data_IF_519005496297
#
_entry.id   IF_519005496297
#
_cell.length_a   1.000
_cell.length_b   1.000
_cell.length_c   1.000
_cell.angle_alpha   90.00
_cell.angle_beta   90.00
_cell.angle_gamma   90.00
#
_symmetry.space_group_name_H-M   'P 1'
#
loop_
_entity.id
_entity.type
_entity.pdbx_description
1 polymer ?
#
# COMPACT_ATOMS: atom_id res chain seq x y z
N UNK A 1 -4.12 -91.74 22.87
CA UNK A 1 -4.79 -92.56 21.80
C UNK A 1 -5.12 -91.69 20.68
N UNK A 2 -4.72 -92.37 19.57
CA UNK A 2 -5.61 -91.81 18.25
C UNK A 2 -5.23 -90.65 17.62
N UNK A 3 -4.28 -89.87 16.54
CA UNK A 3 -4.45 -90.05 15.19
C UNK A 3 -5.27 -89.25 14.29
N UNK A 4 -4.54 -88.85 13.13
CA UNK A 4 -4.89 -88.45 11.93
C UNK A 4 -5.95 -87.70 11.68
N UNK A 5 -6.51 -86.56 10.56
CA UNK A 5 -5.26 -86.36 9.67
C UNK A 5 -6.34 -85.38 8.38
N UNK A 6 -5.73 -84.20 8.66
CA UNK A 6 -5.34 -83.72 7.01
C UNK A 6 -6.77 -83.59 5.89
N UNK A 7 -7.07 -82.50 5.46
CA UNK A 7 -6.83 -82.49 3.87
C UNK A 7 -7.87 -81.20 3.67
N UNK A 8 -7.00 -80.10 3.03
CA UNK A 8 -7.19 -79.24 1.97
C UNK A 8 -8.63 -77.95 2.10
N UNK A 9 -8.61 -77.01 1.77
CA UNK A 9 -7.75 -76.06 1.06
C UNK A 9 -7.84 -74.69 1.17
N UNK A 10 -7.23 -73.68 1.10
CA UNK A 10 -7.08 -72.56 0.50
C UNK A 10 -8.29 -71.41 0.50
N UNK A 11 -8.22 -70.26 1.50
CA UNK A 11 -8.48 -68.98 0.88
C UNK A 11 -8.39 -68.02 1.96
N UNK A 12 -7.96 -66.87 1.48
CA UNK A 12 -7.95 -65.43 2.33
C UNK A 12 -7.87 -65.28 3.44
N UNK A 13 -6.43 -64.79 3.73
CA UNK A 13 -6.24 -63.77 4.80
C UNK A 13 -7.14 -61.97 4.48
N UNK A 14 -8.17 -61.98 5.75
CA UNK A 14 -8.37 -60.62 5.26
C UNK A 14 -7.89 -60.38 6.76
N UNK A 15 -6.62 -59.53 7.28
CA UNK A 15 -6.30 -59.30 8.29
C UNK A 15 -6.84 -57.84 8.04
N UNK A 16 -7.46 -57.58 8.58
CA UNK A 16 -8.54 -56.34 9.27
C UNK A 16 -7.14 -55.08 9.51
N UNK A 17 -6.55 -54.67 8.83
CA UNK A 17 -5.38 -53.52 9.45
C UNK A 17 -6.29 -52.35 9.80
N UNK A 18 -6.82 -51.97 10.86
CA UNK A 18 -7.18 -50.75 11.58
C UNK A 18 -6.42 -49.70 11.14
N UNK A 19 -6.53 -49.08 10.16
CA UNK A 19 -5.92 -48.19 9.66
C UNK A 19 -5.75 -46.61 10.35
N UNK A 20 -4.75 -46.66 11.18
CA UNK A 20 -4.18 -45.14 11.33
C UNK A 20 -4.41 -44.05 10.77
N UNK A 21 -5.11 -43.50 10.83
CA UNK A 21 -5.81 -42.36 9.98
C UNK A 21 -4.37 -41.58 10.61
N UNK A 22 -3.27 -41.10 9.68
CA UNK A 22 -2.52 -40.04 10.22
C UNK A 22 -3.69 -38.69 10.26
N UNK A 23 -3.76 -37.85 11.08
CA UNK A 23 -4.89 -36.28 11.15
C UNK A 23 -3.84 -36.31 9.75
N UNK A 24 -4.90 -36.11 8.38
CA UNK A 24 -5.04 -35.39 7.35
C UNK A 24 -5.03 -33.86 7.91
N UNK A 25 -3.63 -33.31 7.07
CA UNK A 25 -3.92 -31.85 6.87
C UNK A 25 -5.47 -31.41 6.64
N UNK A 26 -5.81 -30.79 7.35
CA UNK A 26 -7.50 -30.58 7.40
C UNK A 26 -7.34 -29.46 5.85
N UNK A 27 -8.16 -29.95 4.80
CA UNK A 27 -8.02 -28.98 3.49
C UNK A 27 -8.62 -27.26 4.44
N UNK A 28 -8.32 -26.63 3.60
CA UNK A 28 -8.46 -25.18 3.78
C UNK A 28 -10.49 -25.13 3.66
N UNK A 29 -10.85 -25.12 5.15
CA UNK A 29 -11.87 -24.70 5.05
C UNK A 29 -12.44 -23.38 4.67
N UNK A 30 -12.35 -22.89 3.98
CA UNK A 30 -12.34 -21.54 3.94
C UNK A 30 -13.28 -20.81 2.35
N UNK A 31 -13.89 -20.26 2.29
CA UNK A 31 -15.01 -19.41 1.24
C UNK A 31 -14.18 -18.55 0.52
N UNK A 32 -14.43 -17.95 -0.26
CA UNK A 32 -13.96 -16.74 -1.22
C UNK A 32 -14.06 -15.38 -0.42
N UNK A 33 -12.92 -14.90 -0.22
CA UNK A 33 -13.66 -13.03 0.32
C UNK A 33 -13.34 -12.29 -1.27
N UNK A 34 -14.56 -11.18 -1.62
CA UNK A 34 -14.62 -10.68 -2.24
C UNK A 34 -14.15 -9.54 -1.56
N UNK A 35 -13.55 -9.02 -2.17
CA UNK A 35 -12.84 -7.26 -1.69
C UNK A 35 -12.97 -6.09 -3.19
N UNK A 36 -13.89 -5.38 -2.33
CA UNK A 36 -14.43 -4.33 -3.42
C UNK A 36 -12.90 -2.96 -4.04
N UNK A 37 -12.63 -3.06 -4.71
CA UNK A 37 -11.45 -1.41 -4.50
C UNK A 37 -11.97 -0.45 -5.65
N UNK A 38 -11.50 0.25 -6.11
CA UNK A 38 -11.58 1.67 -6.87
C UNK A 38 -10.86 1.89 -8.04
N UNK A 39 -9.82 1.14 -7.73
CA UNK A 39 -8.82 1.65 -8.94
C UNK A 39 -8.27 0.50 -9.36
N UNK A 40 -8.24 -0.07 -10.45
CA UNK A 40 -7.17 -1.08 -10.86
C UNK A 40 -5.49 -1.06 -10.87
N UNK A 41 -5.17 -1.79 -10.08
CA UNK A 41 -3.53 -2.10 -10.23
C UNK A 41 -2.98 -1.48 -11.49
N UNK A 42 -1.61 -0.47 -11.48
CA UNK A 42 -0.99 -0.30 -12.76
C UNK A 42 0.16 -1.86 -13.03
N UNK A 43 0.49 -1.70 -11.83
CA UNK A 43 1.66 -3.20 -12.18
C UNK A 43 1.54 -3.87 -10.64
N UNK A 44 1.41 -5.67 -10.60
CA UNK A 44 2.12 -5.71 -9.67
C UNK A 44 3.27 -6.37 -9.17
N UNK A 45 4.37 -5.81 -9.72
CA UNK A 45 5.74 -5.39 -9.46
C UNK A 45 6.15 -4.67 -8.18
N UNK A 46 6.03 -5.24 -7.03
CA UNK A 46 6.69 -4.48 -5.89
C UNK A 46 7.62 -3.13 -6.46
N UNK A 47 8.54 -3.13 -7.27
CA UNK A 47 9.37 -2.26 -7.23
C UNK A 47 8.90 -1.08 -8.10
N UNK A 48 7.58 -1.28 -8.91
CA UNK A 48 6.71 -0.36 -9.95
C UNK A 48 6.19 0.26 -9.65
N UNK A 49 5.58 -0.61 -8.58
CA UNK A 49 4.12 0.12 -7.76
C UNK A 49 4.20 1.36 -7.08
N UNK A 50 3.53 2.67 -7.13
CA UNK A 50 3.20 3.64 -6.30
C UNK A 50 2.05 3.69 -5.73
N UNK A 51 0.98 3.39 -6.09
CA UNK A 51 -0.34 3.34 -5.75
C UNK A 51 -0.70 2.40 -4.69
N UNK A 52 -1.51 3.18 -4.24
CA UNK A 52 -1.82 2.51 -2.67
C UNK A 52 -2.79 1.33 -3.18
N UNK A 53 -3.71 1.09 -4.35
CA UNK A 53 -4.39 0.01 -4.34
C UNK A 53 -4.11 -0.95 -4.93
N UNK A 54 -2.71 -1.37 -5.90
CA UNK A 54 -1.79 -2.15 -6.31
C UNK A 54 -1.09 -2.79 -4.67
N UNK A 55 -0.89 -2.12 -3.56
CA UNK A 55 0.16 -1.90 -2.57
C UNK A 55 -0.94 -3.54 -1.84
N UNK A 56 -2.61 -3.21 -2.07
CA UNK A 56 -3.19 -4.10 -1.08
C UNK A 56 -3.23 -5.09 -1.78
N UNK A 57 -3.24 -5.49 -2.90
CA UNK A 57 -2.92 -6.54 -3.56
C UNK A 57 -1.57 -7.43 -3.30
N UNK A 58 -0.73 -6.46 -3.63
CA UNK A 58 0.94 -6.83 -3.52
C UNK A 58 1.15 -7.39 -2.47
N UNK A 59 0.85 -6.86 -0.72
CA UNK A 59 1.11 -7.34 0.29
C UNK A 59 0.25 -8.94 0.71
N UNK A 60 -0.40 -9.36 -0.49
CA UNK A 60 -1.01 -10.96 -0.24
C UNK A 60 0.00 -11.62 -1.05
N UNK A 61 0.32 -10.82 -2.15
CA UNK A 61 1.71 -12.15 -2.93
C UNK A 61 3.16 -12.01 -2.75
N UNK A 62 3.36 -10.97 -2.21
CA UNK A 62 5.25 -11.02 -1.34
C UNK A 62 4.93 -10.50 -0.11
N UNK A 63 6.27 -10.77 0.51
CA UNK A 63 6.80 -10.24 2.00
C UNK A 63 8.40 -9.17 1.82
N UNK A 64 8.24 -8.91 2.74
CA UNK A 64 9.42 -8.00 2.55
C UNK A 64 10.32 -9.07 3.78
N UNK A 65 11.72 -8.13 3.75
CA UNK A 65 12.64 -8.50 5.13
C UNK A 65 11.66 -8.57 6.29
N UNK A 66 11.41 -6.95 6.56
CA UNK A 66 10.31 -6.98 7.98
C UNK A 66 9.11 -6.70 7.20
N UNK A 67 7.89 -7.13 8.66
CA UNK A 67 6.48 -6.03 8.49
C UNK A 67 6.08 -5.42 9.79
N UNK A 68 5.43 -4.24 9.32
CA UNK A 68 4.99 -3.52 9.96
C UNK A 68 3.75 -3.58 10.62
N UNK A 69 3.61 -3.55 12.16
CA UNK A 69 2.58 -3.79 13.01
C UNK A 69 1.65 -2.51 12.57
N UNK A 70 0.72 -2.73 12.95
CA UNK A 70 -0.45 -1.94 13.39
C UNK A 70 0.33 -1.17 14.16
N UNK A 71 1.19 -0.86 14.52
CA UNK A 71 1.61 0.86 15.17
C UNK A 71 2.87 1.34 14.67
N UNK A 72 3.11 0.90 13.33
CA UNK A 72 4.37 0.87 12.32
C UNK A 72 5.73 0.92 12.90
N UNK A 73 5.43 0.06 13.71
CA UNK A 73 6.83 -0.76 14.25
C UNK A 73 7.05 -2.03 13.40
N UNK A 74 9.09 -2.27 13.14
CA UNK A 74 9.24 -2.97 12.27
C UNK A 74 9.17 -4.54 13.20
N UNK A 75 9.18 -5.67 12.78
CA UNK A 75 8.73 -6.37 13.18
C UNK A 75 9.57 -8.12 12.46
N UNK A 76 10.07 -9.27 12.60
CA UNK A 76 10.32 -10.01 11.62
C UNK A 76 9.26 -10.53 10.91
N UNK A 77 9.80 -10.55 9.48
CA UNK A 77 9.15 -11.75 8.11
C UNK A 77 9.97 -12.32 7.68
N UNK A 78 10.55 -12.15 6.66
CA UNK A 78 11.48 -13.15 5.82
C UNK A 78 12.95 -12.81 6.36
N UNK A 79 13.46 -11.93 6.65
CA UNK A 79 14.24 -12.05 7.54
C UNK A 79 13.66 -12.33 9.38
N UNK A 80 14.54 -13.32 10.08
CA UNK A 80 14.33 -13.83 11.05
C UNK A 80 14.75 -12.80 12.25
N UNK A 81 15.82 -12.42 12.02
CA UNK A 81 16.59 -11.12 12.72
C UNK A 81 17.29 -9.86 11.83
N UNK A 82 17.75 -8.69 12.78
CA UNK A 82 18.33 -7.99 11.69
C UNK A 82 20.02 -7.34 13.43
N UNK A 83 20.85 -7.13 12.45
CA UNK A 83 21.59 -6.11 13.54
C UNK A 83 22.33 -5.08 12.89
N UNK A 84 22.16 -3.77 13.45
CA UNK A 84 23.12 -2.33 13.15
C UNK A 84 24.64 -2.87 13.94
N UNK A 85 25.35 -3.08 12.70
CA UNK A 85 27.08 -3.16 13.01
C UNK A 85 27.49 -1.82 13.67
N UNK A 86 27.16 -0.68 12.05
CA UNK A 86 27.49 0.36 12.63
C UNK A 86 26.53 1.43 12.06
N UNK A 87 26.51 2.70 12.16
CA UNK A 87 25.17 3.71 12.04
C UNK A 87 25.33 3.96 10.37
N UNK A 88 25.74 3.01 9.93
CA UNK A 88 26.32 2.96 8.33
C UNK A 88 25.89 1.37 7.61
N UNK A 89 25.95 0.33 8.50
CA UNK A 89 25.94 -0.99 8.33
C UNK A 89 25.08 -1.94 8.85
N UNK A 90 23.78 -2.37 8.11
CA UNK A 90 23.05 -3.57 8.66
C UNK A 90 22.93 -4.56 7.65
N UNK A 91 23.34 -6.08 8.96
CA UNK A 91 22.94 -6.77 8.33
C UNK A 91 21.67 -8.00 8.45
N UNK A 92 21.48 -8.50 7.93
CA UNK A 92 19.73 -9.24 8.07
C UNK A 92 20.21 -10.80 7.60
N UNK A 93 19.49 -11.64 8.70
CA UNK A 93 19.13 -13.04 8.58
C UNK A 93 18.18 -13.18 8.27
N UNK A 94 18.05 -14.39 7.08
CA UNK A 94 17.06 -14.90 6.28
C UNK A 94 16.36 -15.82 6.57
N UNK A 95 15.07 -16.67 7.12
CA UNK A 95 14.55 -17.84 7.38
C UNK A 95 14.98 -18.43 6.84
N UNK A 96 15.31 -19.70 6.88
CA UNK A 96 15.32 -20.83 6.42
C UNK A 96 14.31 -21.44 5.66
N UNK A 97 14.05 -22.12 4.26
CA UNK A 97 12.97 -23.52 4.09
C UNK A 97 12.12 -21.96 3.57
N UNK A 98 12.00 -20.84 3.32
CA UNK A 98 11.22 -20.28 2.73
C UNK A 98 11.13 -20.54 0.71
N UNK A 99 9.80 -20.61 0.61
CA UNK A 99 9.83 -21.21 -1.41
C UNK A 99 8.94 -20.00 -1.63
N UNK A 100 9.30 -19.71 -2.98
CA UNK A 100 8.54 -18.86 -3.75
C UNK A 100 7.21 -19.57 -4.30
N UNK A 101 6.20 -18.84 -4.68
CA UNK A 101 4.74 -19.27 -5.14
C UNK A 101 5.13 -20.43 -6.37
N UNK A 102 6.21 -20.86 -7.11
CA UNK A 102 6.93 -21.84 -7.75
C UNK A 102 7.43 -23.06 -7.07
N UNK A 103 7.63 -22.83 -5.54
CA UNK A 103 8.49 -23.93 -5.60
C UNK A 103 10.50 -23.40 -5.24
N UNK A 104 10.71 -22.71 -6.02
CA UNK A 104 11.81 -22.38 -5.91
C UNK A 104 11.93 -21.48 -4.72
N UNK A 105 13.83 -22.00 -3.62
CA UNK A 105 14.15 -21.84 -2.92
C UNK A 105 14.49 -19.73 -2.66
N UNK A 106 14.12 -18.98 -1.34
CA UNK A 106 14.75 -17.64 -1.61
C UNK A 106 15.71 -17.81 -0.99
N UNK A 107 16.45 -17.02 -1.30
CA UNK A 107 18.03 -16.60 -1.18
C UNK A 107 18.17 -15.10 -0.56
N UNK A 108 19.49 -14.84 -0.55
CA UNK A 108 20.19 -14.13 -0.27
C UNK A 108 19.99 -13.15 -1.74
N UNK A 109 20.62 -13.82 -3.01
CA UNK A 109 20.42 -13.67 -4.13
C UNK A 109 19.25 -12.45 -4.80
N UNK A 110 18.20 -12.65 -3.81
CA UNK A 110 17.01 -12.64 -4.77
C UNK A 110 16.92 -11.47 -4.11
N UNK A 111 17.28 -10.80 -2.61
CA UNK A 111 17.16 -10.02 -2.22
C UNK A 111 18.30 -8.89 -2.44
N UNK A 112 19.43 -9.21 -2.87
CA UNK A 112 20.46 -8.66 -3.24
C UNK A 112 19.93 -7.97 -4.60
N UNK A 113 18.95 -8.76 -5.36
CA UNK A 113 18.65 -8.60 -7.06
C UNK A 113 17.45 -7.31 -6.52
N UNK A 114 16.92 -7.69 -5.79
CA UNK A 114 15.42 -6.74 -5.36
C UNK A 114 16.17 -5.14 -5.20
N UNK A 115 16.92 -5.07 -3.97
CA UNK A 115 17.30 -4.27 -3.52
C UNK A 115 17.97 -3.19 -5.13
N UNK A 116 18.96 -3.63 -5.18
CA UNK A 116 19.86 -3.13 -6.59
C UNK A 116 19.20 -2.92 -7.69
N UNK A 117 18.27 -3.69 -8.39
CA UNK A 117 17.37 -3.29 -9.30
C UNK A 117 16.37 -1.87 -8.81
N UNK A 118 16.01 -1.80 -7.81
CA UNK A 118 15.66 -0.88 -7.13
C UNK A 118 16.42 0.70 -7.00
N UNK A 119 18.07 0.43 -6.92
CA UNK A 119 18.75 1.63 -6.98
C UNK A 119 18.89 1.61 -8.50
N UNK A 120 18.68 0.85 -9.63
CA UNK A 120 19.07 0.77 -10.56
C UNK A 120 18.30 2.44 -11.87
N UNK A 121 19.17 3.19 -11.97
CA UNK A 121 18.23 4.39 -12.66
C UNK A 121 17.54 3.54 -13.82
N UNK A 122 18.01 2.58 -14.29
CA UNK A 122 17.33 1.88 -15.85
C UNK A 122 15.68 1.07 -15.48
N UNK A 123 15.53 0.84 -14.24
CA UNK A 123 14.73 0.51 -14.06
C UNK A 123 13.33 1.19 -13.77
N UNK A 124 13.47 2.81 -13.48
CA UNK A 124 13.13 3.75 -12.85
C UNK A 124 11.63 3.65 -12.14
N UNK A 125 12.27 3.26 -11.27
CA UNK A 125 11.25 2.77 -9.65
C UNK A 125 10.99 3.89 -9.34
N UNK A 126 10.11 4.46 -9.04
CA UNK A 126 8.86 5.53 -8.47
C UNK A 126 9.57 5.90 -7.05
N UNK A 127 9.87 4.68 -6.32
CA UNK A 127 10.19 4.67 -5.05
C UNK A 127 11.55 4.93 -4.67
N UNK A 128 12.67 5.01 -5.60
CA UNK A 128 14.05 4.57 -5.91
C UNK A 128 14.61 5.55 -4.66
N UNK A 129 13.78 7.04 -4.53
CA UNK A 129 14.53 8.46 -3.77
C UNK A 129 14.50 7.83 -2.48
N UNK A 130 13.72 6.78 -1.99
CA UNK A 130 13.57 6.31 -0.50
C UNK A 130 15.26 5.38 -0.07
N UNK A 131 15.52 4.62 -1.27
CA UNK A 131 16.61 3.58 -1.37
C UNK A 131 18.11 4.23 -1.50
N UNK A 132 18.31 5.46 -2.29
CA UNK A 132 19.25 5.89 -2.48
C UNK A 132 20.38 5.65 -1.28
N UNK A 133 20.31 6.14 0.33
CA UNK A 133 21.16 6.09 1.18
C UNK A 133 21.89 5.19 0.89
N UNK A 134 21.85 3.72 0.41
CA UNK A 134 22.34 2.59 0.13
C UNK A 134 23.06 2.45 -0.70
N UNK A 135 24.69 2.08 -0.45
CA UNK A 135 25.69 1.99 -1.53
C UNK A 135 25.82 0.61 -1.76
N UNK A 136 25.44 -0.04 -1.01
CA UNK A 136 25.71 -1.24 -1.45
C UNK A 136 24.41 -2.85 -0.51
N UNK A 137 24.30 -3.38 -1.52
CA UNK A 137 23.42 -4.26 -0.60
C UNK A 137 24.48 -5.88 -1.55
N UNK A 138 24.77 -7.00 -0.35
CA UNK A 138 25.89 -8.01 -0.65
C UNK A 138 24.65 -9.14 -0.33
N UNK A 139 24.91 -10.11 -0.66
CA UNK A 139 24.79 -11.47 0.16
C UNK A 139 26.19 -12.29 0.55
N UNK A 140 25.89 -11.84 1.76
CA UNK A 140 27.55 -12.75 3.02
C UNK A 140 27.55 -14.02 2.26
N UNK A 141 26.22 -14.50 2.38
CA UNK A 141 25.94 -16.28 2.10
C UNK A 141 24.89 -16.21 1.87
N UNK A 142 24.08 -17.47 1.69
CA UNK A 142 22.88 -18.30 0.99
C UNK A 142 21.53 -17.07 2.00
N UNK A 143 21.87 -16.75 3.45
CA UNK A 143 20.89 -16.41 4.43
C UNK A 143 21.56 -14.91 4.99
N UNK A 144 22.31 -14.67 4.29
CA UNK A 144 23.16 -13.21 5.44
C UNK A 144 23.39 -12.34 4.19
N UNK A 145 21.96 -10.88 4.19
CA UNK A 145 22.58 -9.96 3.26
C UNK A 145 22.81 -9.15 4.45
N UNK A 146 23.93 -8.15 3.52
CA UNK A 146 24.46 -6.97 4.13
C UNK A 146 24.21 -6.09 3.22
N UNK A 147 23.63 -4.90 4.37
CA UNK A 147 23.66 -3.46 3.46
C UNK A 147 24.55 -2.37 4.21
N UNK A 148 25.18 -1.81 3.26
CA UNK A 148 26.35 -0.41 3.59
C UNK A 148 25.39 0.62 2.84
N UNK A 149 25.89 2.03 3.99
CA UNK A 149 25.08 3.08 3.38
C UNK A 149 26.12 4.06 3.27
N UNK A 150 25.62 4.80 2.50
CA UNK A 150 26.52 6.38 2.49
C UNK A 150 26.35 7.10 3.74
N UNK A 151 25.59 7.30 4.22
CA UNK A 151 25.20 8.25 5.52
C UNK A 151 24.78 7.18 6.46
N UNK A 152 24.26 7.33 8.01
CA UNK A 152 23.45 6.67 8.69
C UNK A 152 22.18 7.33 7.94
N UNK A 153 21.53 6.43 8.18
CA UNK A 153 19.94 6.66 7.62
C UNK A 153 18.83 5.65 8.67
N UNK A 154 18.17 6.30 9.31
CA UNK A 154 17.28 5.55 10.30
C UNK A 154 15.88 4.82 9.27
N UNK A 155 15.47 5.38 8.62
CA UNK A 155 14.36 5.31 8.09
C UNK A 155 14.48 3.63 7.15
N UNK A 156 15.77 3.23 6.52
CA UNK A 156 16.21 1.81 6.44
C UNK A 156 15.20 0.76 6.88
N UNK A 157 15.35 0.88 8.03
CA UNK A 157 14.56 -0.42 8.58
C UNK A 157 13.18 -0.44 8.36
N UNK A 158 12.10 0.59 8.27
CA UNK A 158 11.03 0.52 7.95
C UNK A 158 10.61 0.65 6.24
N UNK A 159 11.52 0.44 5.47
CA UNK A 159 12.28 0.53 4.09
C UNK A 159 12.35 -0.80 3.87
N UNK A 160 12.70 -1.78 4.88
CA UNK A 160 13.07 -2.89 3.89
C UNK A 160 11.71 -4.12 4.19
N UNK A 161 10.13 -3.29 4.55
CA UNK A 161 9.44 -3.73 4.22
C UNK A 161 8.59 -4.05 2.41
N UNK A 162 9.66 -3.54 1.77
CA UNK A 162 9.57 -3.96 0.16
C UNK A 162 9.51 -5.38 -0.11
N UNK A 163 8.49 -5.84 -0.97
CA UNK A 163 8.67 -7.24 -1.51
C UNK A 163 9.42 -7.86 -2.16
N UNK A 164 9.83 -8.79 -1.64
CA UNK A 164 11.07 -9.57 -2.50
C UNK A 164 10.55 -9.90 -3.42
N UNK A 165 11.12 -10.42 -4.43
CA UNK A 165 11.20 -10.60 -6.33
C UNK A 165 12.11 -11.52 -6.17
N UNK A 166 11.20 -13.29 -6.80
CA UNK A 166 12.67 -13.97 -7.44
C UNK A 166 13.42 -13.57 -8.53
N UNK A 167 14.70 -13.21 -8.33
CA UNK A 167 15.89 -12.96 -9.65
C UNK A 167 15.64 -13.85 -10.81
N UNK A 168 15.37 -15.18 -10.45
CA UNK A 168 15.02 -15.80 -11.71
C UNK A 168 13.58 -15.55 -12.51
N UNK A 169 12.52 -15.44 -11.79
CA UNK A 169 11.24 -15.45 -12.31
C UNK A 169 11.52 -14.03 -12.52
N UNK A 170 11.73 -13.00 -12.43
CA UNK A 170 11.99 -11.27 -13.22
C UNK A 170 13.21 -11.61 -14.46
N UNK A 171 13.75 -12.16 -14.14
CA UNK A 171 14.58 -12.46 -15.78
C UNK A 171 13.94 -13.40 -16.38
N UNK A 172 13.37 -14.37 -16.33
CA UNK A 172 12.48 -15.26 -17.21
C UNK A 172 11.25 -14.74 -18.15
N UNK A 173 10.53 -13.78 -17.02
CA UNK A 173 8.79 -13.25 -17.61
C UNK A 173 9.53 -11.90 -18.04
N UNK A 174 10.63 -11.04 -17.64
CA UNK A 174 10.84 -9.79 -18.41
C UNK A 174 9.54 -8.61 -18.00
N UNK A 175 9.10 -8.30 -19.16
CA UNK A 175 7.82 -7.06 -19.02
C UNK A 175 6.86 -7.82 -18.25
N UNK A 176 6.54 -9.23 -18.56
CA UNK A 176 5.32 -9.72 -18.20
C UNK A 176 5.22 -10.41 -16.96
N UNK A 177 6.22 -10.11 -15.77
CA UNK A 177 6.21 -9.73 -14.55
C UNK A 177 5.49 -8.70 -13.77
N UNK A 178 5.21 -7.88 -14.39
CA UNK A 178 4.46 -6.78 -14.16
C UNK A 178 2.90 -7.43 -13.79
N UNK A 179 2.39 -8.25 -14.14
CA UNK A 179 1.40 -8.85 -14.84
C UNK A 179 1.28 -10.40 -14.33
N UNK A 180 2.00 -11.26 -13.91
CA UNK A 180 2.37 -12.24 -13.81
C UNK A 180 3.41 -12.46 -12.55
N UNK A 181 2.73 -11.73 -11.08
CA UNK A 181 3.42 -11.81 -10.10
C UNK A 181 3.89 -13.20 -8.98
N UNK A 182 5.08 -13.11 -8.93
CA UNK A 182 5.54 -14.58 -8.08
C UNK A 182 6.44 -14.22 -6.64
N UNK A 183 5.75 -14.27 -5.83
CA UNK A 183 6.43 -14.10 -4.27
C UNK A 183 6.42 -15.05 -2.94
N UNK A 184 6.48 -14.73 -1.61
CA UNK A 184 6.67 -15.82 -0.81
C UNK A 184 5.59 -15.84 -0.32
N UNK A 185 4.56 -14.72 -0.40
CA UNK A 185 3.06 -14.62 0.30
C UNK A 185 2.35 -15.43 0.26
N UNK A 186 0.93 -15.38 1.37
CA UNK A 186 -0.08 -16.41 1.57
C UNK A 186 -0.86 -16.64 0.71
N UNK A 187 -0.96 -15.17 -0.53
CA UNK A 187 -1.33 -16.09 -1.77
C UNK A 187 -1.04 -16.23 -3.03
N UNK A 188 -0.89 -17.04 -3.55
CA UNK A 188 -0.78 -16.70 -4.96
C UNK A 188 -1.23 -16.43 -6.45
N UNK A 189 -0.80 -15.35 -7.31
CA UNK A 189 -1.55 -15.33 -8.48
C UNK A 189 -2.05 -16.05 -9.23
N UNK A 190 -3.89 -15.98 -9.60
CA UNK A 190 -4.01 -16.97 -10.33
C UNK A 190 -4.52 -15.90 -12.15
N UNK A 191 -5.15 -14.80 -12.01
CA UNK A 191 -5.33 -13.98 -13.41
C UNK A 191 -5.83 -12.76 -12.95
N UNK A 192 -5.79 -11.85 -14.02
CA UNK A 192 -5.64 -10.39 -13.66
C UNK A 192 -6.92 -9.75 -15.16
N UNK A 193 -8.13 -9.51 -14.96
CA UNK A 193 -8.86 -9.12 -15.89
C UNK A 193 -8.92 -7.66 -15.78
N UNK A 194 -8.39 -6.87 -16.42
CA UNK A 194 -8.15 -5.48 -16.37
C UNK A 194 -9.24 -4.78 -16.20
N UNK A 195 -9.41 -4.03 -15.43
CA UNK A 195 -10.24 -2.96 -15.10
C UNK A 195 -11.66 -3.77 -14.87
N UNK A 196 -11.15 -5.01 -14.20
CA UNK A 196 -12.82 -6.10 -13.87
C UNK A 196 -12.33 -6.57 -12.49
N UNK A 197 -11.00 -7.72 -12.41
CA UNK A 197 -10.74 -8.50 -10.87
C UNK A 197 -9.12 -8.66 -11.01
N UNK A 198 -8.80 -9.20 -10.10
CA UNK A 198 -7.43 -9.88 -9.38
C UNK A 198 -8.39 -10.80 -8.93
N UNK A 199 -7.43 -12.18 -9.35
CA UNK A 199 -7.88 -13.12 -8.75
C UNK A 199 -6.64 -14.20 -7.91
N UNK A 200 -6.41 -14.22 -6.46
CA UNK A 200 -5.82 -14.72 -6.04
C UNK A 200 -5.94 -15.93 -4.95
N UNK A 201 -5.16 -17.15 -5.17
CA UNK A 201 -5.62 -18.44 -4.68
C UNK A 201 -4.59 -18.66 -3.25
N UNK A 202 -5.10 -19.77 -1.91
CA UNK A 202 -4.40 -19.64 -1.09
C UNK A 202 -2.97 -20.28 -1.38
N UNK A 203 -2.18 -19.90 -0.85
CA UNK A 203 -0.61 -20.44 -0.53
C UNK A 203 -0.91 -21.76 0.06
N UNK A 204 -0.96 -23.06 -0.15
CA UNK A 204 -0.94 -24.04 1.41
C UNK A 204 0.03 -23.97 2.21
N UNK A 205 1.53 -23.72 1.18
CA UNK A 205 2.89 -24.14 1.58
C UNK A 205 3.26 -22.82 2.40
N UNK A 206 2.91 -21.38 2.43
CA UNK A 206 2.81 -20.42 3.54
C UNK A 206 3.90 -20.65 4.39
N UNK A 207 4.92 -20.18 4.53
CA UNK A 207 5.71 -20.50 5.54
C UNK A 207 5.12 -19.75 7.24
N UNK A 208 4.43 -18.85 7.05
CA UNK A 208 3.78 -18.31 8.11
C UNK A 208 2.38 -19.54 9.01
N UNK A 209 2.21 -20.52 7.82
CA UNK A 209 0.83 -21.05 8.03
C UNK A 209 0.00 -20.89 6.81
N UNK A 210 -1.19 -21.96 7.02
CA UNK A 210 -1.56 -22.11 5.58
C UNK A 210 -2.98 -20.78 5.53
N UNK A 211 -3.44 -20.15 4.55
CA UNK A 211 -4.32 -19.23 5.08
C UNK A 211 -5.89 -19.89 5.25
N UNK A 212 -6.80 -19.31 6.07
CA UNK A 212 -8.01 -19.99 6.23
C UNK A 212 -9.15 -19.81 4.69
N UNK A 213 -8.72 -18.75 3.92
CA UNK A 213 -9.48 -18.58 2.90
C UNK A 213 -8.83 -19.51 2.09
N UNK A 214 -9.70 -19.79 0.89
CA UNK A 214 -9.18 -20.60 -0.10
C UNK A 214 -8.77 -19.94 -1.22
N UNK A 215 -9.38 -18.16 -1.39
CA UNK A 215 -9.47 -17.54 -2.69
C UNK A 215 -9.73 -15.98 -1.89
N UNK A 216 -8.81 -14.64 -3.20
CA UNK A 216 -9.54 -13.62 -2.47
C UNK A 216 -9.37 -13.27 -3.87
N UNK A 217 -10.41 -12.30 -3.99
CA UNK A 217 -10.83 -12.22 -5.48
C UNK A 217 -10.93 -10.46 -5.04
N UNK A 218 -10.40 -9.73 -5.93
CA UNK A 218 -10.66 -7.71 -5.95
C UNK A 218 -11.09 -7.68 -6.98
N UNK A 219 -12.63 -7.57 -6.64
CA UNK A 219 -13.54 -6.89 -7.92
C UNK A 219 -13.18 -4.92 -8.08
N UNK A 220 -12.82 -4.63 -9.16
CA UNK A 220 -12.30 -3.13 -9.14
C UNK A 220 -14.47 -2.43 -10.07
N UNK A 221 -14.44 -2.01 -8.47
CA UNK A 221 -15.97 -1.04 -8.67
C UNK A 221 -15.08 0.49 -8.64
N UNK A 222 -14.95 1.33 -9.57
CA UNK A 222 -14.58 2.74 -8.73
C UNK A 222 -15.64 3.39 -8.65
N UNK A 223 -17.11 3.47 -8.91
CA UNK A 223 -18.26 3.98 -8.36
C UNK A 223 -18.32 3.97 -6.82
N UNK A 224 -18.54 4.65 -6.67
CA UNK A 224 -18.51 4.65 -4.89
C UNK A 224 -19.99 4.11 -4.50
N UNK A 225 -21.11 5.04 -5.27
CA UNK A 225 -22.41 4.38 -4.57
C UNK A 225 -22.55 2.91 -5.34
N UNK A 226 -21.97 2.71 -6.24
CA UNK A 226 -22.46 0.78 -6.84
C UNK A 226 -21.64 -0.17 -6.06
N UNK A 227 -20.08 0.41 -5.66
CA UNK A 227 -19.30 -0.34 -4.53
C UNK A 227 -20.19 -0.64 -3.44
N UNK A 228 -20.57 0.36 -2.93
CA UNK A 228 -21.45 0.31 -1.26
C UNK A 228 -22.66 -0.72 -1.47
N UNK A 229 -23.42 -0.31 -2.76
CA UNK A 229 -24.42 -1.50 -2.88
C UNK A 229 -24.27 -2.50 -3.45
N UNK A 230 -23.25 -3.18 -3.78
CA UNK A 230 -22.39 -4.39 -4.06
C UNK A 230 -21.75 -4.97 -2.40
N UNK A 231 -21.59 -3.99 -1.31
CA UNK A 231 -21.53 -4.72 0.63
C UNK A 231 -23.00 -5.01 0.67
N UNK A 232 -23.85 -4.32 0.28
CA UNK A 232 -25.08 -4.07 0.74
C UNK A 232 -26.06 -5.73 0.44
N UNK A 233 -25.84 -5.43 -1.11
CA UNK A 233 -26.15 -6.85 -1.94
C UNK A 233 -25.50 -8.32 -1.22
N UNK A 234 -24.13 -7.81 -0.89
CA UNK A 234 -23.49 -9.21 -0.70
C UNK A 234 -22.57 -9.60 -1.63
N UNK A 235 -22.54 -8.98 -3.03
CA UNK A 235 -21.81 -9.10 -4.30
C UNK A 235 -20.35 -9.23 -3.95
N UNK A 236 -19.87 -8.18 -3.02
CA UNK A 236 -18.47 -8.34 -2.01
C UNK A 236 -18.71 -8.32 -0.92
N UNK A 237 -17.48 -8.93 0.25
CA UNK A 237 -17.51 -9.13 1.79
C UNK A 237 -16.86 -7.89 2.21
N UNK A 238 -16.07 -7.11 1.54
CA UNK A 238 -15.34 -6.38 2.19
C UNK A 238 -15.06 -5.23 0.68
N UNK A 239 -14.89 -3.50 1.43
CA UNK A 239 -14.74 -2.50 0.94
C UNK A 239 -13.55 -2.41 2.00
N UNK A 240 -11.99 -1.92 0.88
CA UNK A 240 -11.47 -1.49 1.53
C UNK A 240 -10.50 0.07 0.43
N UNK A 241 -11.47 0.53 0.45
CA UNK A 241 -11.38 1.96 -0.34
C UNK A 241 -12.12 2.92 0.43
N UNK A 242 -11.46 4.46 0.10
CA UNK A 242 -12.42 5.96 -0.21
C UNK A 242 -13.65 5.57 -0.33
N UNK A 243 -14.94 5.94 0.65
CA UNK A 243 -15.95 6.07 0.21
C UNK A 243 -17.04 7.28 0.93
N UNK A 244 -18.15 7.66 0.00
CA UNK A 244 -18.48 9.26 0.51
C UNK A 244 -18.84 8.96 2.17
N UNK A 245 -18.58 10.36 2.88
CA UNK A 245 -19.23 10.19 3.93
C UNK A 245 -20.71 9.75 4.16
N UNK A 246 -21.75 10.22 3.03
CA UNK A 246 -23.05 9.62 2.70
C UNK A 246 -23.21 8.05 3.07
N UNK A 247 -22.37 7.62 2.07
CA UNK A 247 -22.33 6.26 1.59
C UNK A 247 -22.12 5.85 3.00
N UNK A 248 -21.40 5.88 3.90
CA UNK A 248 -20.96 5.57 5.06
C UNK A 248 -21.92 5.71 6.29
N UNK A 249 -22.41 6.70 6.17
CA UNK A 249 -23.46 7.44 7.21
C UNK A 249 -24.77 6.00 6.65
N UNK A 250 -25.04 5.65 5.62
CA UNK A 250 -25.80 4.80 5.34
C UNK A 250 -25.48 3.31 5.37
N UNK A 251 -24.43 2.57 4.97
CA UNK A 251 -23.47 1.64 5.41
C UNK A 251 -23.80 1.21 6.66
N UNK A 252 -23.39 1.98 7.54
CA UNK A 252 -23.76 1.85 9.59
C UNK A 252 -25.08 1.86 9.44
N UNK A 253 -26.12 2.20 8.78
CA UNK A 253 -27.62 1.20 9.20
C UNK A 253 -27.88 0.32 9.06
N UNK A 254 -27.00 -0.15 7.70
CA UNK A 254 -27.54 -1.82 6.70
C UNK A 254 -27.26 -2.79 8.15
N UNK A 255 -28.33 -3.85 7.57
CA UNK A 255 -28.03 -4.95 8.84
C UNK A 255 -27.28 -5.98 7.84
N UNK A 256 -26.31 -6.15 8.96
CA UNK A 256 -25.27 -7.08 8.12
C UNK A 256 -23.65 -6.04 7.39
N UNK A 257 -23.45 -4.94 7.74
CA UNK A 257 -22.33 -4.09 7.35
C UNK A 257 -21.78 -3.68 8.60
N UNK A 258 -20.60 -4.26 8.52
CA UNK A 258 -19.68 -3.32 10.59
C UNK A 258 -19.11 -2.16 9.62
N UNK A 259 -19.04 -1.24 9.58
CA UNK A 259 -18.36 -0.27 9.69
C UNK A 259 -16.91 0.01 10.65
N UNK A 260 -15.64 -0.08 10.33
CA UNK A 260 -14.56 -0.09 11.27
C UNK A 260 -14.00 1.42 10.89
N UNK A 261 -13.70 2.49 11.17
CA UNK A 261 -13.21 3.25 11.59
C UNK A 261 -11.48 3.60 11.93
N UNK A 262 -10.80 3.65 11.43
CA UNK A 262 -9.09 4.23 11.83
C UNK A 262 -8.35 5.07 11.24
N UNK A 263 -7.69 5.50 12.18
CA UNK A 263 -6.88 7.07 11.47
C UNK A 263 -5.80 6.46 10.69
N UNK A 264 -5.94 7.18 9.60
CA UNK A 264 -5.06 6.89 8.55
C UNK A 264 -4.20 8.04 8.17
N UNK A 265 -2.83 7.19 8.00
CA UNK A 265 -1.60 8.18 8.27
C UNK A 265 -1.72 9.31 6.84
N UNK A 266 -3.08 9.06 5.71
CA UNK A 266 -3.19 9.80 4.76
C UNK A 266 -3.86 11.70 4.57
N UNK A 267 -2.92 12.26 4.30
CA UNK A 267 -3.18 13.87 4.05
C UNK A 267 -3.54 13.94 2.71
N UNK A 268 -4.33 15.29 2.37
CA UNK A 268 -5.16 15.68 1.49
C UNK A 268 -4.69 17.12 1.59
N UNK A 269 -3.66 17.50 0.60
CA UNK A 269 -3.40 18.99 0.79
C UNK A 269 -3.61 19.83 -0.55
N UNK A 270 -3.61 21.03 -0.77
CA UNK A 270 -3.11 21.48 -2.13
C UNK A 270 -2.05 21.80 -2.21
N UNK A 271 -1.01 21.12 -3.27
CA UNK A 271 0.21 21.55 -3.36
C UNK A 271 0.24 22.98 -4.68
N UNK A 272 1.47 23.55 -4.34
CA UNK A 272 1.87 25.23 -4.71
C UNK A 272 2.66 25.21 -5.68
N UNK A 273 2.41 24.83 -7.06
CA UNK A 273 4.19 24.48 -7.79
C UNK A 273 4.97 26.44 -7.73
N UNK A 274 5.60 26.35 -6.63
CA UNK A 274 6.73 27.60 -6.55
C UNK A 274 7.30 28.00 -7.68
N UNK A 275 7.69 27.27 -8.49
CA UNK A 275 8.13 28.11 -10.21
C UNK A 275 7.12 28.73 -11.09
N UNK A 276 5.66 28.88 -10.48
CA UNK A 276 4.76 29.52 -11.31
C UNK A 276 5.16 30.86 -10.79
N UNK A 277 5.21 31.90 -11.89
CA UNK A 277 4.39 33.19 -11.50
C UNK A 277 3.68 33.90 -10.74
N UNK A 278 2.76 33.18 -10.55
CA UNK A 278 1.85 33.68 -9.58
C UNK A 278 1.89 33.37 -8.36
N UNK A 279 1.89 32.03 -7.98
CA UNK A 279 2.26 31.33 -6.99
C UNK A 279 3.75 30.96 -6.12
N UNK A 280 4.29 31.85 -7.08
CA UNK A 280 5.96 32.25 -6.56
C UNK A 280 5.99 33.31 -5.41
N UNK A 281 4.47 33.92 -5.38
CA UNK A 281 4.78 34.59 -4.29
C UNK A 281 4.03 34.67 -3.33
N UNK A 282 4.73 34.31 -2.18
CA UNK A 282 4.93 33.96 -0.67
C UNK A 282 3.14 34.55 0.08
N UNK A 283 2.92 36.12 -0.15
CA UNK A 283 1.75 36.90 0.21
C UNK A 283 0.64 36.17 -0.62
N UNK A 284 0.69 35.34 -1.71
CA UNK A 284 -0.98 34.62 -2.68
C UNK A 284 -0.71 33.62 -2.01
N UNK A 285 0.06 32.83 -1.73
CA UNK A 285 0.10 31.21 -1.01
C UNK A 285 -0.28 31.57 0.31
N UNK A 286 -0.05 32.60 1.16
CA UNK A 286 -0.94 33.10 2.43
C UNK A 286 -2.09 33.21 2.25
N UNK A 287 -2.33 33.96 1.39
CA UNK A 287 -3.96 34.64 0.53
C UNK A 287 -4.76 33.07 0.72
N UNK A 288 -4.26 32.60 -0.10
CA UNK A 288 -4.85 30.86 -0.61
C UNK A 288 -4.82 30.20 0.27
N UNK A 289 -3.74 29.99 1.57
CA UNK A 289 -3.70 28.98 2.82
C UNK A 289 -5.60 29.95 3.75
N UNK A 290 -5.28 31.04 3.62
CA UNK A 290 -6.09 31.96 4.31
C UNK A 290 -7.93 31.45 4.11
N UNK A 291 -7.91 31.87 2.75
CA UNK A 291 -9.48 31.42 2.28
C UNK A 291 -9.44 29.77 2.20
N UNK A 292 -8.53 28.90 1.82
CA UNK A 292 -8.66 27.01 2.06
C UNK A 292 -9.56 27.14 3.67
N UNK A 293 -8.53 27.37 4.74
CA UNK A 293 -8.86 27.53 5.87
C UNK A 293 -10.23 27.93 6.46
N UNK A 294 -11.02 29.23 5.72
CA UNK A 294 -12.36 29.75 6.15
C UNK A 294 -13.30 28.84 5.37
N UNK A 295 -12.91 28.35 3.91
CA UNK A 295 -13.85 27.25 3.58
C UNK A 295 -14.03 25.96 3.99
N UNK A 296 -12.48 25.71 4.08
CA UNK A 296 -13.05 24.13 5.41
C UNK A 296 -13.64 24.93 6.58
N UNK A 297 -13.43 25.57 7.35
CA UNK A 297 -13.92 25.96 9.23
C UNK A 297 -15.62 26.11 8.57
N UNK A 298 -16.52 26.29 7.22
CA UNK A 298 -17.25 26.49 6.91
C UNK A 298 -18.24 25.14 6.65
N UNK A 299 -17.44 23.97 5.91
CA UNK A 299 -17.70 22.60 5.74
C UNK A 299 -17.67 21.64 7.13
N UNK A 300 -16.71 22.15 7.91
CA UNK A 300 -16.52 21.45 8.97
C UNK A 300 -17.56 21.79 9.83
N UNK A 301 -18.73 22.28 9.47
CA UNK A 301 -20.20 22.49 10.63
C UNK A 301 -21.04 21.06 10.41
N UNK A 302 -20.26 19.75 9.97
CA UNK A 302 -20.61 18.75 9.89
C UNK A 302 -19.44 18.06 10.96
N UNK A 303 -19.82 17.29 11.55
CA UNK A 303 -19.32 16.21 12.84
C UNK A 303 -17.56 16.26 12.75
N UNK A 304 -16.63 16.30 13.28
CA UNK A 304 -15.56 16.35 13.12
C UNK A 304 -14.84 14.95 12.69
N UNK A 305 -14.53 14.13 11.72
CA UNK A 305 -14.09 13.17 11.26
C UNK A 305 -12.65 13.62 10.61
N UNK A 306 -12.09 14.19 10.40
CA UNK A 306 -10.61 14.97 9.69
C UNK A 306 -9.99 15.57 10.54
N UNK A 307 -8.74 15.48 11.27
CA UNK A 307 -8.02 16.78 12.06
C UNK A 307 -7.42 18.21 11.03
N UNK A 308 -8.09 18.89 10.90
CA UNK A 308 -7.29 19.78 10.02
C UNK A 308 -6.17 20.23 10.74
N UNK A 309 -5.02 19.77 10.38
CA UNK A 309 -3.39 20.59 11.15
C UNK A 309 -2.71 21.23 10.54
N UNK A 310 -2.07 22.23 10.89
CA UNK A 310 -1.08 22.65 10.06
C UNK A 310 -0.16 21.52 9.64
N UNK A 311 0.42 21.45 8.26
CA UNK A 311 1.18 20.43 7.39
C UNK A 311 2.36 19.63 8.35
N UNK A 312 2.70 19.04 7.88
CA UNK A 312 4.06 17.89 8.64
C UNK A 312 5.06 19.09 8.60
N UNK A 313 5.97 19.29 9.67
CA UNK A 313 6.89 19.44 10.49
C UNK A 313 7.11 18.58 11.00
N UNK A 314 8.11 17.68 10.37
CA UNK A 314 8.73 16.70 11.05
C UNK A 314 10.19 16.72 11.78
N UNK A 315 9.95 16.90 13.15
CA UNK A 315 10.98 17.13 13.97
C UNK A 315 9.96 16.75 15.64
N UNK A 316 10.03 16.42 16.74
CA UNK A 316 9.90 16.11 17.84
C UNK A 316 9.53 18.06 18.59
N UNK A 317 10.42 18.38 17.88
CA UNK A 317 11.07 19.95 18.60
C UNK A 317 10.28 21.29 17.84
N UNK A 318 10.02 21.22 16.55
CA UNK A 318 9.26 22.22 16.25
C UNK A 318 7.51 21.82 15.59
N UNK A 319 6.39 22.45 16.66
CA UNK A 319 5.48 23.01 16.38
C UNK A 319 5.62 23.52 15.88
N UNK A 320 4.94 23.80 14.24
CA UNK A 320 4.86 24.94 13.52
C UNK A 320 3.31 25.90 13.87
N UNK A 321 3.57 27.14 15.00
CA UNK A 321 2.68 27.69 15.34
C UNK A 321 1.38 28.34 14.20
N UNK A 322 0.44 27.90 14.84
CA UNK A 322 -0.83 28.35 13.75
C UNK A 322 -0.50 29.60 13.47
N UNK A 323 -1.09 29.82 12.44
CA UNK A 323 -0.85 30.97 11.50
C UNK A 323 -1.97 32.03 12.63
N UNK A 324 -1.83 33.09 13.46
CA UNK A 324 -2.60 33.39 13.88
C UNK A 324 -3.76 34.59 13.25
N UNK A 325 -5.09 33.60 12.99
CA UNK A 325 -5.89 34.39 12.35
C UNK A 325 -6.24 35.36 13.20
N UNK A 326 -5.79 37.02 12.78
CA UNK A 326 -6.50 38.27 13.52
C UNK A 326 -7.54 38.44 12.28
N UNK A 327 -8.99 38.81 13.30
CA UNK A 327 -9.98 39.17 12.47
C UNK A 327 -10.48 40.12 12.20
N UNK A 328 -9.08 41.31 12.13
CA UNK A 328 -9.48 42.39 11.77
C UNK A 328 -8.78 42.56 10.15
N UNK A 329 -10.38 42.94 9.34
CA UNK A 329 -9.97 43.89 7.94
C UNK A 329 -9.07 45.30 8.27
N UNK A 330 -7.98 45.46 7.96
CA UNK A 330 -7.86 46.45 8.16
C UNK A 330 -8.36 47.36 6.64
N UNK A 331 -9.49 47.98 6.81
CA UNK A 331 -10.11 48.92 6.31
C UNK A 331 -8.80 49.54 5.29
N UNK A 332 -8.28 49.56 4.49
CA UNK A 332 -7.38 50.44 3.13
C UNK A 332 -8.47 51.23 2.56
N UNK A 333 -9.14 52.45 2.40
CA UNK A 333 -10.44 53.69 1.85
C UNK A 333 -10.12 53.02 0.36
N UNK A 334 -10.99 52.80 0.25
CA UNK A 334 -11.18 52.41 -1.14
C UNK A 334 -10.81 54.27 -2.19
N UNK A 335 -9.98 53.61 -3.26
CA UNK A 335 -10.20 54.38 -4.36
C UNK A 335 -9.82 53.70 -5.53
N UNK A 336 -10.84 54.00 -6.61
CA UNK A 336 -11.30 53.12 -7.65
C UNK A 336 -10.25 52.70 -8.52
N UNK A 337 -10.06 51.62 -8.67
CA UNK A 337 -9.44 51.19 -9.90
C UNK A 337 -9.96 49.46 -9.70
N UNK A 338 -10.50 48.58 -10.59
CA UNK A 338 -11.35 47.28 -11.28
C UNK A 338 -10.19 46.28 -10.76
N UNK A 339 -10.88 45.22 -9.97
CA UNK A 339 -9.73 44.16 -9.79
C UNK A 339 -9.25 43.32 -10.60
N UNK A 340 -7.79 43.24 -10.99
CA UNK A 340 -6.98 42.65 -11.64
C UNK A 340 -7.67 40.97 -11.44
N UNK A 341 -8.26 40.02 -12.30
CA UNK A 341 -8.59 38.93 -12.38
C UNK A 341 -7.63 37.66 -12.79
N UNK A 342 -7.25 37.57 -11.93
CA UNK A 342 -5.92 36.03 -12.27
C UNK A 342 -6.52 34.87 -11.78
N UNK A 343 -6.05 34.83 -13.44
CA UNK A 343 -6.73 33.39 -13.39
C UNK A 343 -5.70 32.19 -12.96
N UNK A 344 -5.76 31.08 -12.26
CA UNK A 344 -5.12 29.86 -11.79
C UNK A 344 -5.47 28.66 -12.32
N UNK A 345 -4.81 27.82 -13.00
CA UNK A 345 -5.26 26.22 -12.87
C UNK A 345 -4.93 25.79 -11.42
N UNK A 346 -6.00 24.82 -11.27
CA UNK A 346 -5.83 23.98 -10.32
C UNK A 346 -6.36 22.53 -11.08
N UNK A 347 -4.98 21.91 -10.91
CA UNK A 347 -5.20 20.43 -11.50
C UNK A 347 -5.57 19.31 -9.79
N UNK A 348 -6.97 18.83 -10.46
CA UNK A 348 -7.27 17.90 -9.67
C UNK A 348 -7.42 16.22 -10.47
N UNK A 349 -7.07 15.39 -9.93
CA UNK A 349 -7.28 14.23 -10.25
C UNK A 349 -8.80 13.59 -10.34
N UNK A 350 -9.39 13.92 -12.06
CA UNK A 350 -10.97 14.28 -11.44
C UNK A 350 -11.65 12.30 -11.93
N UNK A 351 -10.89 11.32 -12.33
CA UNK A 351 -10.97 9.72 -12.41
C UNK A 351 -9.84 8.95 -12.38
N UNK A 352 -10.06 7.66 -12.22
CA UNK A 352 -8.93 7.10 -12.03
C UNK A 352 -8.15 6.60 -13.53
N UNK A 353 -8.50 6.76 -14.62
CA UNK A 353 -8.21 6.83 -15.75
C UNK A 353 -7.85 8.10 -16.69
N UNK A 354 -7.86 9.43 -15.90
CA UNK A 354 -7.71 10.60 -16.59
C UNK A 354 -6.03 11.33 -16.28
N UNK A 355 -5.66 11.82 -17.23
CA UNK A 355 -4.55 12.29 -16.90
C UNK A 355 -5.22 13.79 -16.89
N UNK A 356 -4.40 14.54 -15.71
CA UNK A 356 -4.73 16.00 -14.78
C UNK A 356 -5.71 16.74 -15.59
N UNK A 357 -6.79 17.13 -15.22
CA UNK A 357 -8.29 17.64 -15.87
C UNK A 357 -7.53 19.07 -15.10
N UNK A 358 -7.58 20.09 -15.87
CA UNK A 358 -7.99 21.59 -15.19
C UNK A 358 -9.48 21.38 -14.53
N UNK A 359 -9.26 22.08 -13.46
CA UNK A 359 -10.66 22.16 -12.94
C UNK A 359 -11.51 23.26 -13.11
N UNK A 360 -12.48 24.17 -13.92
CA UNK A 360 -12.94 25.35 -13.82
C UNK A 360 -11.71 26.23 -12.62
N UNK A 361 -11.50 27.28 -13.61
CA UNK A 361 -10.55 27.88 -13.11
C UNK A 361 -10.80 28.87 -11.61
N UNK A 362 -10.72 28.57 -11.13
CA UNK A 362 -10.73 29.25 -9.62
C UNK A 362 -10.05 30.91 -9.84
N UNK A 363 -11.51 31.85 -10.06
CA UNK A 363 -10.93 33.53 -10.05
C UNK A 363 -10.50 33.81 -8.66
N UNK A 364 -9.43 34.20 -8.95
CA UNK A 364 -8.84 34.82 -7.56
C UNK A 364 -8.73 36.14 -7.30
N UNK A 365 -9.04 37.11 -6.84
CA UNK A 365 -9.31 38.35 -7.16
C UNK A 365 -7.68 38.93 -6.17
N UNK A 366 -7.10 39.19 -6.48
CA UNK A 366 -5.47 39.12 -5.60
C UNK A 366 -5.43 41.29 -6.51
N UNK A 367 -5.58 41.75 -5.40
CA UNK A 367 -5.08 43.38 -5.51
C UNK A 367 -3.54 43.63 -5.68
N UNK A 368 -3.14 43.64 -6.84
CA UNK A 368 -1.68 43.82 -6.70
C UNK A 368 -2.31 45.57 -6.72
N UNK A 369 -1.57 45.89 -5.81
CA UNK A 369 -1.25 47.84 -5.67
C UNK A 369 0.69 47.56 -5.51
N UNK A 370 1.53 48.80 -6.48
CA UNK A 370 2.21 49.14 -6.40
C UNK A 370 2.53 50.50 -6.03
N UNK A 371 3.28 50.52 -4.51
CA UNK A 371 3.18 52.19 -4.03
C UNK A 371 4.69 52.24 -3.69
N UNK A 372 5.36 52.72 -4.00
CA UNK A 372 6.42 53.24 -3.49
C UNK A 372 5.96 54.51 -2.73
N UNK A 373 6.63 53.98 -0.97
CA UNK A 373 6.47 55.49 -0.18
C UNK A 373 7.27 54.79 1.04
N UNK A 374 8.04 55.83 1.12
CA UNK A 374 9.33 56.05 2.25
C UNK A 374 9.18 56.05 3.25
#
# INVERSE_FOLDING_TARGET
MIRRQLRDTLFVLLTAALGIALPGWAAPSGGTLRVGIDVDAGTLDPRLANDTTARRVIEQVYDGLIELDPQLRPRPALAESWTQLTPTVWVFKLRQNIHFHDGTPLTAADVVFTYSTILDPGLRAPLRGLYTPISRVEAVDNETVRFTLSAPYAPLLKYADMGIVSKAAVERLGADYATRPLGTGPYKFVSWQRNSRIVLEANPEYWKGQPRLSQVVFNIIPDNTTRAAALESGDVDLIHSPLSPQDVARLRSAPRVSVTEMTGLGITYLNMNTVDSIVRDVRIRRALASLCARSIARWTSLPPRSSCRPGPGSSPTRSSSPATISPEPKRCSQRRGGPTRTAMACWTRTDSHSLWSSAPTAKIQTASRSSSCW
#
